data_IF_473035801444
#
_entry.id   IF_473035801444
#
_cell.length_a   1.000
_cell.length_b   1.000
_cell.length_c   1.000
_cell.angle_alpha   90.00
_cell.angle_beta   90.00
_cell.angle_gamma   90.00
#
_symmetry.space_group_name_H-M   'P 1'
#
loop_
_entity.id
_entity.type
_entity.pdbx_description
1 polymer ?
#
# COMPACT_ATOMS: atom_id res chain seq x y z
N UNK A 1 -21.23 6.43 -19.23
CA UNK A 1 -20.31 7.72 -19.60
C UNK A 1 -19.37 7.46 -18.33
N UNK A 2 -17.70 7.71 -19.00
CA UNK A 2 -16.79 7.67 -18.25
C UNK A 2 -16.42 8.38 -17.40
N UNK A 3 -16.28 7.85 -16.42
CA UNK A 3 -16.29 9.10 -14.66
C UNK A 3 -14.72 10.16 -14.73
N UNK A 4 -15.44 11.04 -14.13
CA UNK A 4 -14.45 12.23 -14.22
C UNK A 4 -13.18 11.77 -13.00
N UNK A 5 -13.24 11.07 -12.84
CA UNK A 5 -12.07 10.49 -11.77
C UNK A 5 -11.24 9.81 -12.65
N UNK A 6 -11.70 8.77 -14.05
CA UNK A 6 -10.89 7.99 -14.58
C UNK A 6 -10.01 9.01 -15.68
N UNK A 7 -10.90 9.68 -16.28
CA UNK A 7 -10.40 10.91 -16.96
C UNK A 7 -8.63 11.58 -16.47
N UNK A 8 -9.19 11.70 -15.08
CA UNK A 8 -8.10 12.56 -14.60
C UNK A 8 -6.81 11.82 -14.20
N UNK A 9 -6.85 10.74 -13.92
CA UNK A 9 -5.94 9.12 -13.82
C UNK A 9 -5.61 8.48 -15.41
N UNK A 10 -6.34 8.57 -16.55
CA UNK A 10 -5.75 8.70 -18.11
C UNK A 10 -4.89 9.97 -18.18
N UNK A 11 -4.64 11.07 -17.61
CA UNK A 11 -4.25 12.33 -17.61
C UNK A 11 -3.15 12.14 -17.53
N UNK A 12 -2.81 11.45 -15.70
CA UNK A 12 -1.69 11.32 -15.30
C UNK A 12 -1.09 10.26 -15.65
N UNK A 13 -1.15 9.92 -16.44
CA UNK A 13 -0.25 8.22 -16.80
C UNK A 13 -0.17 9.27 -18.34
N UNK A 14 -1.08 9.64 -19.16
CA UNK A 14 -0.12 10.49 -20.17
C UNK A 14 0.55 11.14 -20.35
N UNK A 15 0.71 12.13 -19.15
CA UNK A 15 1.62 13.04 -18.26
C UNK A 15 2.92 12.18 -17.99
N UNK A 16 2.94 11.28 -17.05
CA UNK A 16 4.22 10.15 -17.14
C UNK A 16 4.68 9.71 -18.31
N UNK A 17 4.16 9.37 -19.32
CA UNK A 17 4.35 9.03 -20.42
C UNK A 17 5.43 9.82 -21.62
N UNK A 18 4.82 11.47 -21.60
CA UNK A 18 5.53 12.45 -21.62
C UNK A 18 6.59 13.04 -21.11
N UNK A 19 6.93 12.39 -19.64
CA UNK A 19 7.78 12.80 -19.33
C UNK A 19 9.36 11.79 -19.03
N UNK A 20 8.49 10.37 -19.68
CA UNK A 20 9.68 9.64 -20.00
C UNK A 20 10.11 10.03 -21.60
N UNK A 21 9.42 10.37 -22.14
CA UNK A 21 10.02 10.82 -23.38
C UNK A 21 10.69 12.18 -23.81
N UNK A 22 10.27 13.21 -22.55
CA UNK A 22 11.21 14.00 -22.60
C UNK A 22 12.37 14.52 -23.05
N UNK A 23 12.88 15.33 -23.88
CA UNK A 23 14.45 14.96 -23.97
C UNK A 23 15.51 16.21 -23.16
N UNK A 24 14.80 16.69 -22.11
CA UNK A 24 15.19 17.49 -21.37
C UNK A 24 14.39 17.36 -19.77
N UNK A 25 15.72 17.29 -19.08
CA UNK A 25 15.30 16.99 -17.60
C UNK A 25 13.83 18.10 -16.68
N UNK A 26 14.05 19.45 -17.63
CA UNK A 26 13.24 20.38 -17.19
C UNK A 26 11.96 20.11 -17.52
N UNK A 27 11.36 19.80 -18.78
CA UNK A 27 10.30 19.16 -19.24
C UNK A 27 9.77 18.14 -18.48
N UNK A 28 10.88 17.12 -18.12
CA UNK A 28 10.42 14.95 -17.70
C UNK A 28 9.84 16.52 -15.95
N UNK A 29 10.53 17.05 -15.26
CA UNK A 29 9.93 17.60 -14.22
C UNK A 29 8.44 18.19 -14.10
N UNK A 30 8.34 18.78 -15.26
CA UNK A 30 7.18 19.67 -15.67
C UNK A 30 5.77 18.65 -15.55
N UNK A 31 6.24 17.30 -16.79
CA UNK A 31 5.22 16.70 -16.56
C UNK A 31 5.05 15.78 -15.05
N UNK A 32 6.04 15.38 -14.48
CA UNK A 32 5.72 14.69 -13.30
C UNK A 32 4.91 15.56 -12.28
N UNK A 33 5.15 16.53 -12.42
CA UNK A 33 4.57 18.05 -11.25
C UNK A 33 2.87 17.90 -12.31
N UNK A 34 2.93 17.58 -13.23
CA UNK A 34 0.92 17.68 -14.03
C UNK A 34 0.83 16.15 -13.79
N UNK A 35 1.09 15.42 -13.73
CA UNK A 35 0.80 13.58 -13.52
C UNK A 35 0.07 13.98 -12.05
N UNK A 36 1.49 14.16 -11.15
CA UNK A 36 1.11 14.75 -9.73
C UNK A 36 -0.68 15.26 -9.68
N UNK A 37 -0.43 16.34 -9.82
CA UNK A 37 -1.80 17.24 -10.20
C UNK A 37 -3.02 16.65 -10.40
N UNK A 38 -2.89 16.02 -11.61
CA UNK A 38 -3.80 15.34 -12.32
C UNK A 38 -4.64 14.09 -11.54
N UNK A 39 -3.60 13.09 -10.47
CA UNK A 39 -3.55 11.62 -9.91
C UNK A 39 -4.38 12.48 -8.50
N UNK A 40 -3.98 13.65 -7.78
CA UNK A 40 -4.95 14.79 -6.89
C UNK A 40 -6.32 14.69 -7.29
N UNK A 41 -6.60 15.30 -8.44
CA UNK A 41 -8.08 15.46 -8.79
C UNK A 41 -8.40 14.34 -8.94
N UNK A 42 -8.10 13.39 -9.09
CA UNK A 42 -8.65 12.01 -9.67
C UNK A 42 -9.52 11.73 -8.22
N UNK A 43 -8.16 11.94 -6.90
CA UNK A 43 -8.55 10.91 -5.99
C UNK A 43 -9.87 11.71 -5.34
N UNK A 44 -9.50 13.94 -5.35
CA UNK A 44 -10.37 14.47 -4.55
C UNK A 44 -11.85 14.30 -5.19
N UNK A 45 -12.29 13.79 -6.87
CA UNK A 45 -13.46 13.63 -7.74
C UNK A 45 -13.90 11.84 -7.07
N UNK A 46 -12.78 11.03 -6.83
CA UNK A 46 -13.49 10.18 -5.87
C UNK A 46 -14.05 10.76 -4.54
N UNK A 47 -13.38 11.10 -3.92
CA UNK A 47 -14.29 11.68 -2.52
C UNK A 47 -15.45 11.89 -2.92
N UNK A 48 -15.65 13.43 -4.07
CA UNK A 48 -16.68 13.90 -3.78
C UNK A 48 -18.23 12.98 -4.97
N UNK A 49 -17.50 11.93 -5.24
CA UNK A 49 -18.45 10.65 -5.84
C UNK A 49 -18.83 10.16 -4.89
N UNK A 50 -18.16 9.56 -3.18
CA UNK A 50 -18.98 9.18 -2.37
C UNK A 50 -17.75 7.73 -2.46
N UNK A 51 -16.75 7.71 -3.13
CA UNK A 51 -15.93 6.47 -3.35
C UNK A 51 -14.89 6.80 -2.42
N UNK A 52 -14.32 5.74 -1.94
CA UNK A 52 -13.17 5.72 -1.13
C UNK A 52 -11.57 6.00 -1.58
N UNK A 53 -11.63 7.31 -1.32
CA UNK A 53 -9.45 7.90 -2.25
C UNK A 53 -8.71 6.97 -1.63
N UNK A 54 -7.58 7.02 -2.77
CA UNK A 54 -6.62 6.28 -2.24
C UNK A 54 -5.98 5.92 -1.14
N UNK A 55 -5.96 7.43 -0.62
CA UNK A 55 -5.81 8.21 1.18
C UNK A 55 -6.18 6.51 1.87
N UNK A 56 -7.56 6.66 1.95
CA UNK A 56 -8.71 5.41 2.46
C UNK A 56 -8.21 4.22 2.09
N UNK A 57 -7.99 3.40 1.04
CA UNK A 57 -7.38 2.46 0.73
C UNK A 57 -6.54 1.84 1.06
N UNK A 58 -5.54 2.75 0.84
CA UNK A 58 -4.22 2.76 1.69
C UNK A 58 -3.89 2.66 2.96
N UNK A 59 -4.82 3.73 4.14
CA UNK A 59 -5.24 3.39 5.22
C UNK A 59 -5.84 2.04 5.54
N UNK A 60 -6.48 1.19 5.10
CA UNK A 60 -7.58 0.02 5.00
C UNK A 60 -6.41 -1.21 5.09
N UNK A 61 -5.68 -0.98 3.89
CA UNK A 61 -4.48 -1.71 3.35
C UNK A 61 -3.87 -2.07 4.52
N UNK A 62 -3.29 -1.07 5.08
CA UNK A 62 -2.40 -0.88 6.26
C UNK A 62 -2.73 -1.26 7.85
N UNK A 63 -4.10 -1.55 7.86
CA UNK A 63 -4.83 -1.95 9.09
C UNK A 63 -5.22 -3.67 8.90
N UNK A 64 -5.82 -3.74 7.59
CA UNK A 64 -5.91 -5.13 7.47
C UNK A 64 -4.30 -5.65 7.68
N UNK A 65 -2.99 -5.31 7.04
CA UNK A 65 -1.82 -6.21 7.82
C UNK A 65 -1.26 -5.75 8.56
N UNK A 66 -1.81 -4.61 9.37
CA UNK A 66 -1.59 -4.71 10.84
C UNK A 66 -1.98 -6.16 11.97
N UNK A 67 -3.33 -5.83 11.43
CA UNK A 67 -4.34 -7.01 11.71
C UNK A 67 -3.97 -8.52 11.84
N UNK A 68 -3.32 -8.67 10.53
CA UNK A 68 -2.68 -9.88 9.95
C UNK A 68 -1.13 -10.27 10.85
N UNK A 69 -0.50 -9.19 10.92
CA UNK A 69 0.60 -9.42 11.93
C UNK A 69 0.30 -10.00 13.55
N UNK A 70 -0.78 -9.47 14.05
CA UNK A 70 -1.23 -9.96 15.30
C UNK A 70 -1.53 -11.42 15.07
N UNK A 71 -1.97 -12.43 14.56
CA UNK A 71 -2.64 -13.48 14.20
C UNK A 71 -0.91 -14.68 14.45
N UNK A 72 0.19 -13.87 13.76
CA UNK A 72 1.36 -14.09 14.14
C UNK A 72 2.10 -14.41 14.98
N UNK A 73 2.26 -13.53 16.04
CA UNK A 73 2.53 -13.55 17.10
C UNK A 73 1.90 -14.79 17.90
N UNK A 74 0.46 -15.04 18.10
CA UNK A 74 0.11 -16.10 18.39
C UNK A 74 0.61 -17.45 18.16
N UNK A 75 1.28 -17.57 16.66
CA UNK A 75 1.56 -18.37 16.31
C UNK A 75 3.25 -19.20 16.94
N UNK A 76 3.91 -17.95 16.98
CA UNK A 76 4.93 -17.90 17.77
C UNK A 76 5.35 -18.45 18.75
N UNK A 77 4.74 -18.02 20.05
CA UNK A 77 3.65 -18.16 21.28
C UNK A 77 4.23 -19.72 21.66
N UNK A 78 3.31 -20.42 20.61
CA UNK A 78 3.21 -21.85 20.68
C UNK A 78 4.43 -22.39 20.78
N UNK A 79 5.05 -22.27 19.77
CA UNK A 79 6.41 -23.10 19.33
C UNK A 79 7.10 -23.23 20.44
N UNK A 80 7.44 -21.98 21.30
CA UNK A 80 8.46 -21.81 22.82
C UNK A 80 7.55 -22.64 23.92
N UNK A 81 6.62 -22.84 24.07
CA UNK A 81 5.90 -23.42 25.12
C UNK A 81 6.39 -24.82 24.61
N UNK A 82 5.84 -25.21 23.63
CA UNK A 82 6.38 -26.88 23.55
C UNK A 82 7.91 -27.02 23.76
N UNK A 83 8.89 -26.29 23.65
CA UNK A 83 9.63 -26.20 23.55
C UNK A 83 10.79 -26.33 24.86
N UNK A 84 10.14 -25.70 25.96
CA UNK A 84 10.08 -25.89 27.15
C UNK A 84 9.59 -26.94 27.97
N UNK A 85 8.48 -27.81 27.17
CA UNK A 85 8.26 -29.44 28.15
C UNK A 85 8.82 -30.04 27.49
N UNK A 86 10.13 -29.93 26.47
CA UNK A 86 10.91 -31.00 26.31
C UNK A 86 12.10 -31.00 27.08
N UNK A 87 12.34 -30.57 27.73
CA UNK A 87 13.99 -30.26 28.74
C UNK A 87 13.75 -31.11 30.06
N UNK A 88 12.80 -30.75 30.68
CA UNK A 88 12.37 -31.36 32.23
C UNK A 88 12.17 -33.37 31.63
N UNK A 89 13.52 -34.21 30.89
CA UNK A 89 13.28 -35.53 30.92
C UNK A 89 13.72 -35.43 32.27
N UNK A 90 13.65 -36.74 33.58
CA UNK A 90 14.33 -36.80 34.41
C UNK A 90 15.80 -37.58 34.52
N UNK A 91 16.74 -36.79 34.74
CA UNK A 91 18.61 -37.97 34.99
C UNK A 91 17.79 -39.12 36.44
N UNK A 92 18.13 -40.02 35.16
CA UNK A 92 18.10 -41.34 36.64
C UNK A 92 19.45 -41.77 36.69
N UNK A 93 20.14 -41.78 37.81
CA UNK A 93 21.15 -41.73 38.16
C UNK A 93 21.01 -43.12 38.46
N UNK A 94 21.86 -44.43 38.04
CA UNK A 94 22.52 -45.36 38.79
C UNK A 94 22.82 -46.38 37.33
#
# INVERSE_FOLDING_TARGET
MARTSDKFRENAENCLQLAEEATNAQAALRYKRMARAWSALATEQDWLDGYPTQGDRTGQLAADAIDGLSDKDASASNIRDQKSQLIDGPLDCD
#
